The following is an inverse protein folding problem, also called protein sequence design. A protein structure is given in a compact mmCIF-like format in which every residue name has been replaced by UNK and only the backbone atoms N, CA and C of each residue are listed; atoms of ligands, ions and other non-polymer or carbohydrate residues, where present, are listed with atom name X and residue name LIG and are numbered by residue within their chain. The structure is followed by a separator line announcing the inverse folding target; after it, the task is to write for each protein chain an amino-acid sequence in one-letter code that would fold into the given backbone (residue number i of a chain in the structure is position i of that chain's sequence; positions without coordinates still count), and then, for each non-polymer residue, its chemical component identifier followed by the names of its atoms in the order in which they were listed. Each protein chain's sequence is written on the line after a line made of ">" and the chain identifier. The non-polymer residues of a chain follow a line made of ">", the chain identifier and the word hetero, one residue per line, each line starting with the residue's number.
data_IF_577635430584
#
_entry.id   IF_577635430584
#
_cell.length_a   1.000
_cell.length_b   1.000
_cell.length_c   1.000
_cell.angle_alpha   90.00
_cell.angle_beta   90.00
_cell.angle_gamma   90.00
#
_symmetry.space_group_name_H-M   'P 1'
#
loop_
_entity.id
_entity.type
_entity.pdbx_description
1 polymer ?
#
# COMPACT_ATOMS: atom_id res chain seq x y z
N UNK A 1 -20.83 -14.48 4.89
CA UNK A 1 -19.51 -14.73 5.38
C UNK A 1 -18.93 -13.12 5.86
N UNK A 2 -19.11 -12.70 6.65
CA UNK A 2 -18.52 -11.30 7.21
C UNK A 2 -17.03 -10.96 7.12
N UNK A 3 -16.75 -10.13 5.59
CA UNK A 3 -15.17 -9.81 5.50
C UNK A 3 -14.89 -9.13 6.58
N UNK A 4 -15.21 -8.26 7.13
CA UNK A 4 -14.95 -7.98 8.43
C UNK A 4 -14.29 -8.47 9.50
N UNK A 5 -14.63 -9.68 9.39
CA UNK A 5 -14.56 -10.74 10.66
C UNK A 5 -12.71 -11.54 10.42
N UNK A 6 -12.77 -11.58 9.04
CA UNK A 6 -11.54 -12.19 8.38
C UNK A 6 -10.30 -11.06 8.64
N UNK A 7 -10.56 -10.08 8.38
CA UNK A 7 -9.22 -8.86 8.46
C UNK A 7 -8.89 -8.93 9.64
N UNK A 8 -9.13 -9.14 11.32
CA UNK A 8 -7.72 -9.73 11.88
C UNK A 8 -7.00 -10.63 12.01
N UNK A 9 -7.64 -11.80 11.39
CA UNK A 9 -6.96 -12.81 10.69
C UNK A 9 -5.20 -12.68 9.51
N UNK A 10 -6.22 -12.11 8.92
CA UNK A 10 -5.28 -11.47 7.53
C UNK A 10 -4.29 -10.38 8.30
N UNK A 11 -4.42 -9.71 8.90
CA UNK A 11 -3.76 -8.48 9.61
C UNK A 11 -2.93 -9.50 10.17
N UNK A 12 -3.19 -10.45 11.33
CA UNK A 12 -2.31 -11.75 12.03
C UNK A 12 -1.17 -11.95 11.00
N UNK A 13 -1.35 -12.78 10.35
CA UNK A 13 -0.92 -13.25 9.27
C UNK A 13 0.59 -12.68 8.55
N UNK A 14 -0.20 -11.22 7.90
CA UNK A 14 0.97 -10.80 7.34
C UNK A 14 1.68 -9.65 8.08
N UNK A 15 1.45 -9.34 9.51
CA UNK A 15 2.42 -9.10 11.02
C UNK A 15 3.31 -10.35 11.03
N UNK A 16 2.63 -11.67 10.96
CA UNK A 16 4.09 -12.45 11.39
C UNK A 16 4.75 -12.94 9.55
N UNK A 17 4.46 -12.89 8.26
CA UNK A 17 5.50 -12.67 7.83
C UNK A 17 6.56 -11.71 7.57
N UNK A 18 5.90 -10.18 7.95
CA UNK A 18 6.98 -9.15 8.02
C UNK A 18 8.01 -9.52 9.58
N UNK A 19 7.07 -9.83 10.44
CA UNK A 19 8.27 -9.84 11.55
C UNK A 19 9.41 -11.33 10.79
N UNK A 20 8.93 -12.43 10.22
CA UNK A 20 9.94 -13.41 9.91
C UNK A 20 10.65 -12.60 8.61
N UNK A 21 10.20 -11.91 8.09
CA UNK A 21 11.45 -10.80 6.81
C UNK A 21 12.34 -10.26 7.71
N UNK A 22 11.77 -9.32 8.94
CA UNK A 22 12.73 -8.60 9.84
C UNK A 22 13.68 -9.33 10.43
N UNK A 23 13.38 -10.79 11.31
CA UNK A 23 14.22 -11.26 11.69
C UNK A 23 15.34 -11.88 10.77
N UNK A 24 15.02 -12.30 9.71
CA UNK A 24 16.25 -12.67 8.88
C UNK A 24 16.94 -11.65 8.49
N UNK A 25 16.44 -10.79 7.99
CA UNK A 25 17.25 -9.15 7.65
C UNK A 25 18.66 -8.87 8.55
N UNK A 26 18.34 -9.33 9.93
CA UNK A 26 18.96 -9.01 11.12
C UNK A 26 19.76 -10.06 10.69
N UNK A 27 19.56 -11.16 10.88
CA UNK A 27 21.08 -12.67 11.01
C UNK A 27 21.88 -12.11 9.78
N UNK A 28 21.65 -11.57 8.72
CA UNK A 28 22.46 -11.67 7.41
C UNK A 28 23.71 -10.53 7.60
N UNK A 29 23.75 -10.21 8.14
CA UNK A 29 24.73 -8.28 8.89
C UNK A 29 25.60 -9.48 9.17
N UNK A 30 25.85 -10.76 9.81
CA UNK A 30 27.11 -11.01 10.74
C UNK A 30 27.47 -12.17 10.00
N UNK A 31 27.24 -13.01 9.09
CA UNK A 31 27.98 -13.83 8.49
C UNK A 31 28.35 -14.29 7.18
N UNK A 32 29.76 -13.81 6.79
CA UNK A 32 30.46 -14.31 5.43
C UNK A 32 30.43 -15.32 4.95
N UNK A 33 29.83 -16.39 5.29
CA UNK A 33 29.89 -17.55 4.86
C UNK A 33 28.98 -18.42 5.10
N UNK A 34 27.98 -18.47 3.48
CA UNK A 34 26.78 -19.32 3.07
C UNK A 34 25.67 -17.94 2.66
N UNK A 35 25.97 -17.85 1.22
CA UNK A 35 25.01 -17.29 0.87
C UNK A 35 23.52 -18.11 0.12
N UNK A 36 22.97 -18.09 1.58
CA UNK A 36 21.58 -18.30 1.45
C UNK A 36 20.83 -17.09 0.86
N UNK A 37 20.82 -17.20 -0.21
CA UNK A 37 20.15 -16.06 -0.94
C UNK A 37 18.69 -16.11 -0.39
N UNK A 38 18.45 -14.67 0.17
CA UNK A 38 17.44 -14.77 1.02
C UNK A 38 16.04 -14.77 -0.53
N UNK A 39 15.21 -15.95 -0.38
CA UNK A 39 14.18 -15.51 -1.32
C UNK A 39 12.72 -15.45 -0.79
N UNK A 40 12.58 -14.21 -0.90
CA UNK A 40 11.00 -13.62 -0.26
C UNK A 40 9.71 -14.89 -1.18
N UNK A 41 9.63 -15.31 -2.43
CA UNK A 41 8.69 -16.48 -2.41
C UNK A 41 8.63 -17.44 -2.13
N UNK A 42 9.82 -17.82 -1.34
CA UNK A 42 9.80 -19.33 -0.37
C UNK A 42 9.45 -18.78 1.00
N UNK A 43 9.48 -17.52 1.52
CA UNK A 43 8.91 -17.17 3.06
C UNK A 43 7.53 -17.13 2.49
N UNK A 44 7.32 -16.57 1.65
CA UNK A 44 5.55 -16.47 1.42
C UNK A 44 5.04 -17.89 1.14
N UNK A 45 5.53 -18.78 0.24
CA UNK A 45 5.06 -20.18 0.27
C UNK A 45 5.34 -20.73 1.91
N UNK A 46 6.47 -20.73 2.38
CA UNK A 46 6.37 -21.66 4.16
C UNK A 46 5.30 -20.66 5.17
N UNK A 47 4.67 -19.25 4.55
CA UNK A 47 3.85 -18.80 5.74
C UNK A 47 2.43 -19.04 5.34
N UNK A 48 2.34 -18.96 4.08
CA UNK A 48 0.97 -18.35 3.41
C UNK A 48 0.29 -19.38 2.55
N UNK A 49 1.55 -20.92 2.52
CA UNK A 49 0.88 -21.97 1.80
C UNK A 49 0.57 -21.24 0.23
N UNK A 50 0.85 -20.83 -0.49
CA UNK A 50 0.88 -20.36 -1.22
C UNK A 50 2.13 -19.21 -2.21
N UNK A 51 3.08 -19.09 -3.37
CA UNK A 51 3.45 -18.18 -4.26
C UNK A 51 2.58 -17.40 -5.03
N UNK A 52 2.70 -16.49 -5.48
CA UNK A 52 2.61 -15.55 -6.38
C UNK A 52 3.58 -14.87 -7.53
N UNK A 53 3.96 -14.28 -8.51
CA UNK A 53 4.74 -13.54 -9.17
C UNK A 53 4.18 -12.74 -10.44
N UNK A 54 4.85 -11.56 -10.88
CA UNK A 54 4.44 -10.85 -11.93
C UNK A 54 4.62 -11.95 -13.62
N UNK A 55 4.07 -12.01 -13.95
CA UNK A 55 4.44 -12.46 -15.28
C UNK A 55 3.64 -11.84 -16.78
N UNK A 56 3.59 -11.97 -18.06
CA UNK A 56 2.82 -11.67 -18.97
C UNK A 56 1.50 -11.99 -19.11
N UNK A 57 0.64 -11.22 -18.44
CA UNK A 57 -0.73 -11.68 -18.80
C UNK A 57 -1.35 -12.51 -19.87
N UNK A 58 -2.54 -13.27 -19.50
CA UNK A 58 -3.53 -14.40 -20.51
C UNK A 58 -3.60 -13.32 -20.84
N UNK A 59 -4.29 -12.50 -20.90
CA UNK A 59 -5.33 -11.47 -21.86
C UNK A 59 -4.63 -10.40 -23.07
N UNK A 60 -5.25 -10.65 -24.05
CA UNK A 60 -4.50 -9.91 -25.22
C UNK A 60 -4.17 -8.40 -24.79
N UNK A 61 -2.94 -7.73 -24.92
CA UNK A 61 -2.88 -6.83 -24.31
C UNK A 61 -2.99 -5.98 -23.02
N UNK A 62 -3.03 -6.57 -22.65
CA UNK A 62 -2.94 -6.61 -21.03
C UNK A 62 -1.63 -6.16 -20.00
N UNK A 63 -0.81 -6.54 -20.89
CA UNK A 63 0.72 -6.08 -20.38
C UNK A 63 1.44 -7.48 -19.12
N UNK A 64 1.13 -6.95 -18.29
CA UNK A 64 1.55 -7.36 -16.91
C UNK A 64 0.61 -8.06 -16.28
N UNK A 65 0.99 -9.37 -15.43
CA UNK A 65 -0.34 -10.45 -15.05
C UNK A 65 0.43 -10.70 -13.91
N UNK A 66 -0.67 -11.25 -12.25
CA UNK A 66 -0.02 -11.99 -11.48
C UNK A 66 -0.94 -13.49 -11.72
N UNK A 67 0.43 -14.32 -11.00
CA UNK A 67 -0.08 -15.54 -11.30
C UNK A 67 0.91 -16.45 -10.11
N UNK A 68 -0.97 -17.44 -9.66
CA UNK A 68 -0.03 -18.42 -8.08
C UNK A 68 0.64 -19.26 -8.79
N UNK A 69 2.21 -19.25 -8.35
CA UNK A 69 3.55 -20.22 -9.08
C UNK A 69 3.40 -21.33 -8.25
N UNK A 70 2.82 -21.55 -6.95
CA UNK A 70 3.06 -22.25 -6.18
C UNK A 70 1.73 -22.75 -5.23
N UNK A 71 1.50 -23.64 -4.89
CA UNK A 71 0.19 -23.98 -3.87
C UNK A 71 -0.86 -23.76 -3.97
N UNK A 72 -1.99 -23.23 -3.50
CA UNK A 72 -3.20 -22.46 -3.81
C UNK A 72 -3.52 -21.74 -2.77
N UNK A 73 -4.31 -20.84 -3.39
CA UNK A 73 -4.72 -19.33 -2.57
C UNK A 73 -6.13 -19.72 -1.45
N UNK A 74 -6.43 -19.95 -0.59
CA UNK A 74 -8.00 -20.47 0.18
C UNK A 74 -8.15 -19.04 -0.10
N UNK A 75 -10.10 -19.37 -0.20
CA UNK A 75 -10.91 -17.98 -0.61
C UNK A 75 -10.72 -17.49 0.57
N UNK A 76 -10.89 -15.80 0.68
CA UNK A 76 -10.87 -14.81 1.64
C UNK A 76 -9.50 -15.13 1.91
N UNK A 77 -8.25 -15.72 1.76
CA UNK A 77 -6.94 -15.02 1.95
C UNK A 77 -6.45 -13.57 1.11
N UNK A 78 -5.96 -12.88 1.83
CA UNK A 78 -5.28 -11.83 1.30
C UNK A 78 -3.99 -12.52 0.31
N UNK A 79 -4.39 -11.89 -0.89
CA UNK A 79 -3.31 -12.50 -2.29
C UNK A 79 -2.42 -11.62 -2.41
N UNK A 80 -2.44 -10.61 -2.34
CA UNK A 80 -1.47 -9.36 -2.85
C UNK A 80 -2.30 -7.82 -2.08
N UNK A 81 -0.98 -7.09 -2.25
CA UNK A 81 -1.49 -5.53 -2.03
C UNK A 81 -0.92 -4.83 -2.76
N UNK A 82 -2.15 -3.59 -3.12
CA UNK A 82 -1.94 -2.61 -3.89
C UNK A 82 -0.72 -1.31 -3.43
N UNK A 83 0.57 -1.25 -3.77
CA UNK A 83 1.39 -0.53 -3.39
C UNK A 83 1.15 0.84 -4.13
N UNK A 84 1.92 1.87 -3.04
CA UNK A 84 1.95 2.79 -4.14
C UNK A 84 1.98 4.21 -3.14
N UNK A 85 1.79 5.63 -3.47
CA UNK A 85 1.58 7.26 -3.15
C UNK A 85 0.20 6.91 -2.58
N UNK A 86 0.08 7.65 -1.29
CA UNK A 86 -1.23 7.80 -1.07
C UNK A 86 -1.51 8.89 -1.15
N UNK A 87 -2.97 9.94 -1.55
CA UNK A 87 -2.97 11.13 -1.91
C UNK A 87 -4.36 11.20 -1.10
N UNK A 88 -4.01 11.86 -0.39
CA UNK A 88 -5.64 12.56 0.29
C UNK A 88 -6.52 13.37 -1.19
N UNK A 89 -7.79 13.21 -0.90
CA UNK A 89 -8.72 13.87 -1.59
C UNK A 89 -8.63 15.08 -2.46
N UNK A 90 -7.59 16.15 -1.31
CA UNK A 90 -7.87 17.23 -1.44
C UNK A 90 -6.27 17.50 -2.06
N UNK A 91 -4.97 16.40 -1.88
CA UNK A 91 -4.11 16.36 -2.43
C UNK A 91 -3.67 16.55 -4.08
N UNK A 92 -2.74 17.71 -4.55
CA UNK A 92 -2.64 17.78 -5.92
C UNK A 92 -1.81 16.34 -6.76
N UNK A 93 -2.16 15.43 -7.40
CA UNK A 93 -1.99 14.61 -8.08
C UNK A 93 -1.83 14.34 -9.69
N UNK A 94 -2.15 16.14 -10.19
CA UNK A 94 -2.33 16.08 -11.74
C UNK A 94 -1.15 15.73 -12.50
N UNK A 95 -0.08 16.11 -12.45
CA UNK A 95 1.06 15.39 -13.11
C UNK A 95 0.95 13.68 -13.01
N UNK A 96 1.01 13.21 -11.78
CA UNK A 96 0.94 12.02 -11.24
C UNK A 96 -0.04 10.89 -12.47
N UNK A 97 -1.23 11.87 -12.66
CA UNK A 97 -2.30 11.03 -13.27
C UNK A 97 -2.56 10.94 -14.77
N UNK A 98 -1.68 11.92 -15.66
CA UNK A 98 -1.63 11.51 -16.74
C UNK A 98 -1.02 10.74 -17.33
N UNK A 99 -2.01 9.44 -18.31
CA UNK A 99 -1.35 8.74 -18.87
C UNK A 99 -1.52 7.21 -17.81
N UNK A 100 -1.88 7.88 -16.94
CA UNK A 100 -1.04 7.06 -15.31
C UNK A 100 -2.46 5.64 -14.96
N UNK A 101 -2.38 4.25 -15.62
CA UNK A 101 -3.65 3.48 -15.37
C UNK A 101 -3.52 2.79 -13.98
N UNK A 102 -2.54 3.24 -13.29
CA UNK A 102 -2.42 2.58 -11.90
C UNK A 102 -2.60 3.43 -10.57
N UNK A 103 -3.42 4.28 -11.31
CA UNK A 103 -4.45 4.96 -10.42
C UNK A 103 -5.66 4.40 -9.40
N UNK A 104 -5.52 3.87 -8.15
CA UNK A 104 -6.84 3.04 -7.55
C UNK A 104 -7.13 4.47 -6.94
N UNK A 105 -8.50 4.33 -6.80
CA UNK A 105 -9.62 5.35 -6.35
C UNK A 105 -10.41 4.56 -5.23
N UNK A 106 -9.91 4.80 -3.44
CA UNK A 106 -10.64 4.55 -2.54
C UNK A 106 -12.39 4.72 -2.34
N UNK A 107 -13.18 4.45 -2.16
CA UNK A 107 -14.67 4.64 -2.23
C UNK A 107 -14.58 6.32 -1.09
N UNK A 108 -13.74 6.16 -0.28
CA UNK A 108 -13.67 7.71 0.13
C UNK A 108 -13.28 8.79 -0.68
N UNK A 109 -12.51 8.74 -2.18
CA UNK A 109 -11.99 9.57 -2.44
C UNK A 109 -10.20 9.71 -2.68
N UNK A 110 -9.90 8.38 -1.57
CA UNK A 110 -8.42 8.61 -1.28
C UNK A 110 -7.45 8.38 -2.53
N UNK A 111 -6.85 8.29 -3.18
CA UNK A 111 -6.05 7.84 -4.09
C UNK A 111 -4.75 7.28 -4.11
N UNK A 112 -4.41 6.38 -4.68
CA UNK A 112 -2.96 5.03 -4.99
C UNK A 112 -2.53 5.39 -5.81
N UNK A 113 -1.26 5.79 -5.75
CA UNK A 113 -0.33 5.87 -7.31
C UNK A 113 0.70 5.10 -7.46
N UNK A 114 -0.18 3.56 -7.57
CA UNK A 114 0.78 2.52 -7.74
C UNK A 114 2.01 2.22 -8.98
N UNK A 115 2.13 3.58 -9.90
CA UNK A 115 2.95 3.49 -11.14
C UNK A 115 4.62 3.05 -10.62
N UNK A 116 5.09 2.47 -10.76
CA UNK A 116 6.30 2.17 -11.02
C UNK A 116 7.74 2.84 -11.60
N UNK A 117 6.96 3.23 -12.00
CA UNK A 117 8.04 3.95 -13.44
C UNK A 117 7.73 6.11 -13.22
N UNK A 118 8.48 6.74 -13.87
CA UNK A 118 8.33 7.80 -14.05
C UNK A 118 8.47 8.70 -12.79
N UNK A 119 7.71 10.59 -12.67
CA UNK A 119 6.89 11.08 -12.22
C UNK A 119 6.68 10.38 -10.39
N UNK A 120 5.72 9.29 -10.79
CA UNK A 120 5.43 8.72 -9.64
C UNK A 120 6.24 7.58 -8.82
N UNK A 121 7.20 7.26 -9.30
CA UNK A 121 8.37 6.47 -8.81
C UNK A 121 9.29 7.67 -8.21
N UNK A 122 9.55 8.49 -8.26
CA UNK A 122 10.33 9.44 -7.96
C UNK A 122 9.91 10.08 -7.22
N UNK A 123 8.15 10.66 -7.01
CA UNK A 123 7.55 11.15 -6.02
C UNK A 123 7.80 10.08 -4.56
N UNK A 124 7.51 8.88 -5.20
CA UNK A 124 7.27 7.57 -3.71
C UNK A 124 8.70 7.60 -2.88
N UNK A 125 9.48 7.84 -3.93
CA UNK A 125 11.17 7.69 -3.61
C UNK A 125 11.91 8.77 -2.58
N UNK A 126 10.55 10.03 -3.53
CA UNK A 126 10.77 11.26 -2.16
C UNK A 126 10.45 11.74 -1.05
N UNK A 127 9.13 10.88 -0.70
CA UNK A 127 8.36 10.73 0.20
C UNK A 127 8.79 9.68 0.94
N UNK A 128 9.30 8.53 0.68
CA UNK A 128 9.88 7.46 1.59
C UNK A 128 11.42 7.73 2.35
N UNK A 129 12.32 8.54 1.46
CA UNK A 129 13.54 9.38 1.83
C UNK A 129 12.78 10.52 3.24
N UNK A 130 11.97 11.45 3.18
CA UNK A 130 11.26 12.24 3.89
C UNK A 130 11.78 12.18 5.17
N UNK A 131 10.22 10.71 5.15
CA UNK A 131 9.89 10.04 6.25
C UNK A 131 10.71 9.22 6.86
N UNK A 132 12.13 8.97 6.63
CA UNK A 132 12.72 7.94 7.33
C UNK A 132 13.65 8.74 8.46
N UNK A 133 12.74 7.33 9.85
CA UNK A 133 12.75 7.75 11.06
C UNK A 133 14.32 6.65 11.84
N UNK A 134 14.86 7.42 12.00
CA UNK A 134 16.10 7.11 12.39
C UNK A 134 17.21 5.88 11.16
N UNK A 135 17.15 4.68 12.37
CA UNK A 135 17.62 3.37 11.02
C UNK A 135 16.66 3.05 10.37
N UNK A 136 15.06 3.71 10.64
CA UNK A 136 13.93 2.73 10.35
C UNK A 136 13.40 3.17 9.05
N UNK A 137 12.77 2.53 7.89
CA UNK A 137 12.60 2.95 6.80
C UNK A 137 11.06 2.89 6.76
N UNK A 138 10.09 3.80 6.29
CA UNK A 138 8.70 3.74 6.90
C UNK A 138 7.36 3.56 6.00
N UNK A 139 8.28 2.55 4.62
CA UNK A 139 7.51 2.16 3.86
C UNK A 139 8.93 1.20 2.85
N UNK A 140 8.32 0.14 2.45
CA UNK A 140 9.03 -0.45 1.66
C UNK A 140 9.28 -0.06 0.06
N UNK A 141 10.72 0.48 -0.13
CA UNK A 141 10.71 1.07 -1.86
C UNK A 141 11.45 0.00 -2.74
N UNK A 142 11.46 -1.81 -1.88
CA UNK A 142 12.11 -2.92 -3.46
C UNK A 142 10.91 -3.05 -4.12
N UNK A 143 9.64 -2.72 -4.07
CA UNK A 143 9.08 -2.63 -4.88
C UNK A 143 8.56 -2.35 -6.22
N UNK A 144 9.52 -0.92 -6.33
CA UNK A 144 10.19 -0.37 -7.31
C UNK A 144 11.43 -0.68 -8.00
N UNK A 145 12.26 -2.45 -7.45
CA UNK A 145 13.02 -2.08 -7.92
C UNK A 145 12.85 -3.96 -8.30
N UNK A 146 14.00 -4.68 -9.37
CA UNK A 146 13.40 -5.92 -9.25
C UNK A 146 13.54 -7.16 -8.46
N UNK A 147 14.40 -6.81 -7.21
CA UNK A 147 14.39 -7.44 -6.37
C UNK A 147 13.50 -6.93 -5.30
N UNK A 148 12.54 -7.32 -5.09
CA UNK A 148 11.05 -6.84 -4.18
C UNK A 148 11.36 -7.94 -2.91
N UNK A 149 11.70 -7.04 -1.52
CA UNK A 149 11.34 -7.68 -0.19
C UNK A 149 10.13 -8.46 -0.02
N UNK A 150 9.00 -7.27 -0.23
CA UNK A 150 7.46 -7.88 -0.24
C UNK A 150 6.84 -8.30 -1.45
N UNK A 151 6.95 -9.76 -1.60
CA UNK A 151 6.30 -10.14 -3.05
C UNK A 151 4.95 -10.42 -2.95
N UNK A 152 4.38 -9.73 -2.45
CA UNK A 152 2.66 -9.08 -2.21
C UNK A 152 2.60 -8.25 -2.76
N UNK A 153 3.47 -6.77 -3.29
CA UNK A 153 3.34 -5.44 -3.41
C UNK A 153 3.42 -5.63 -4.70
N UNK A 154 2.39 -6.50 -5.44
CA UNK A 154 1.97 -6.81 -6.91
C UNK A 154 0.70 -6.80 -7.66
N UNK A 155 -0.42 -5.69 -6.81
CA UNK A 155 -1.81 -5.59 -6.54
C UNK A 155 -2.23 -4.92 -7.62
N UNK A 156 -1.07 -3.87 -8.21
CA UNK A 156 -1.22 -2.89 -9.78
C UNK A 156 -1.13 -3.19 -10.81
N UNK A 157 -0.51 -4.86 -10.29
CA UNK A 157 -0.33 -5.70 -11.90
C UNK A 157 -1.47 -6.48 -11.86
N UNK A 158 -2.95 -6.66 -11.43
CA UNK A 158 -4.35 -7.50 -11.13
C UNK A 158 -5.36 -7.17 -12.20
N UNK A 159 -5.25 -7.50 -13.48
CA UNK A 159 -5.69 -7.21 -14.34
C UNK A 159 -7.29 -7.21 -14.25
N UNK A 160 -8.39 -6.48 -15.06
CA UNK A 160 -9.41 -6.52 -14.68
C UNK A 160 -10.37 -7.33 -15.70
N UNK A 161 -11.49 -8.39 -15.28
CA UNK A 161 -11.31 -9.31 -15.77
C UNK A 161 -12.65 -8.99 -17.09
N UNK A 162 -13.29 -7.43 -17.17
CA UNK A 162 -14.86 -6.95 -17.65
C UNK A 162 -14.04 -6.75 -19.55
N UNK A 163 -12.36 -6.83 -19.50
CA UNK A 163 -11.92 -6.16 -20.98
C UNK A 163 -12.23 -7.27 -21.82
N UNK A 164 -12.86 -8.77 -21.74
CA UNK A 164 -12.65 -9.90 -22.30
C UNK A 164 -13.98 -9.83 -22.76
N UNK A 165 -13.55 -9.52 -24.12
CA UNK A 165 -15.08 -9.83 -24.31
C UNK A 165 -15.30 -11.32 -24.95
N UNK A 166 -13.97 -12.14 -25.80
CA UNK A 166 -13.93 -13.27 -25.79
C UNK A 166 -13.97 -14.88 -24.96
N UNK A 167 -13.38 -14.39 -23.48
CA UNK A 167 -13.48 -15.46 -22.23
C UNK A 167 -14.09 -14.42 -21.49
N UNK A 168 -15.16 -15.65 -20.62
CA UNK A 168 -16.00 -15.73 -19.38
C UNK A 168 -15.07 -15.81 -18.20
N UNK A 169 -13.48 -14.90 -18.27
CA UNK A 169 -12.95 -15.28 -17.15
C UNK A 169 -13.87 -14.29 -15.77
N UNK A 170 -14.27 -14.68 -14.79
CA UNK A 170 -14.50 -14.25 -14.09
C UNK A 170 -13.66 -13.41 -13.06
N UNK A 171 -13.67 -12.92 -12.29
CA UNK A 171 -13.21 -12.09 -10.73
C UNK A 171 -12.95 -13.35 -9.92
N UNK A 172 -11.78 -13.37 -9.81
CA UNK A 172 -11.01 -14.38 -8.40
C UNK A 172 -10.35 -13.63 -7.37
N UNK A 173 -10.21 -12.17 -7.42
CA UNK A 173 -10.56 -11.62 -6.73
C UNK A 173 -10.78 -10.09 -6.27
N UNK A 174 -10.84 -9.27 -4.94
CA UNK A 174 -11.75 -8.18 -4.49
C UNK A 174 -10.67 -7.31 -3.99
N UNK A 175 -10.84 -5.87 -4.36
CA UNK A 175 -10.25 -5.08 -3.47
C UNK A 175 -10.70 -5.00 -2.25
N UNK A 176 -9.77 -4.47 -1.04
CA UNK A 176 -10.48 -4.41 0.49
C UNK A 176 -9.81 -3.26 1.16
N UNK A 177 -10.25 -2.06 1.32
CA UNK A 177 -9.47 -0.97 1.69
C UNK A 177 -9.84 -1.04 3.07
N UNK A 178 -8.23 -0.83 3.77
CA UNK A 178 -8.54 -0.45 5.67
C UNK A 178 -7.49 0.43 5.72
N UNK A 179 -7.37 1.10 6.77
CA UNK A 179 -6.48 1.74 7.76
C UNK A 179 -5.33 1.43 8.42
N UNK A 180 -4.25 1.40 8.40
CA UNK A 180 -3.19 1.30 9.06
C UNK A 180 -2.91 1.53 10.57
N UNK A 181 -3.30 1.02 11.29
CA UNK A 181 -3.61 1.23 13.35
C UNK A 181 -2.47 2.33 13.65
N UNK A 182 -3.14 3.20 14.58
CA UNK A 182 -1.43 4.01 14.95
C UNK A 182 -0.56 3.17 15.67
N UNK A 183 -1.13 1.92 16.46
CA UNK A 183 -0.23 0.99 17.12
C UNK A 183 0.82 0.40 16.17
N UNK A 184 0.29 0.12 15.01
CA UNK A 184 1.25 -0.62 14.35
C UNK A 184 3.18 -0.05 14.21
N UNK A 185 3.34 -1.27 14.33
CA UNK A 185 4.89 -1.54 14.87
C UNK A 185 5.74 -0.60 13.88
N UNK A 186 6.98 0.25 14.29
CA UNK A 186 7.42 1.26 13.16
C UNK A 186 8.61 0.58 12.70
N UNK A 187 9.15 -0.53 13.19
CA UNK A 187 10.07 -1.45 12.69
C UNK A 187 9.47 -1.75 11.72
N UNK A 188 8.19 -2.95 11.32
CA UNK A 188 7.63 -3.01 10.46
C UNK A 188 7.08 -2.47 9.50
N UNK A 189 7.15 -1.12 9.54
CA UNK A 189 6.46 -0.20 8.33
C UNK A 189 7.29 -0.44 6.78
N UNK A 190 8.68 -0.76 7.16
CA UNK A 190 9.64 -0.83 6.07
C UNK A 190 9.10 -1.77 5.22
N UNK A 191 7.49 -2.74 5.38
CA UNK A 191 7.63 -3.51 4.65
C UNK A 191 6.38 -3.35 4.04
N UNK A 192 5.53 -2.05 4.65
CA UNK A 192 4.47 -1.88 4.03
C UNK A 192 4.79 -1.09 2.70
N UNK A 193 4.23 -1.48 1.31
CA UNK A 193 4.37 -0.80 0.38
C UNK A 193 3.47 0.30 -0.24
N UNK A 194 3.02 0.98 0.66
CA UNK A 194 2.53 2.51 0.69
C UNK A 194 3.00 3.67 1.81
N UNK A 195 2.96 4.96 1.28
CA UNK A 195 3.18 5.91 1.89
C UNK A 195 2.21 6.92 1.73
N UNK A 196 1.93 8.08 2.46
CA UNK A 196 1.43 8.53 2.00
C UNK A 196 2.37 10.16 1.65
N UNK A 197 1.68 11.09 0.50
CA UNK A 197 1.97 11.99 -0.09
C UNK A 197 2.41 13.17 1.09
N UNK A 198 1.23 13.44 1.92
CA UNK A 198 1.78 14.87 2.45
C UNK A 198 2.28 13.76 4.07
N UNK A 199 3.17 14.52 4.65
CA UNK A 199 3.85 13.89 5.95
C UNK A 199 2.27 14.90 7.04
N UNK A 200 2.17 14.39 8.30
CA UNK A 200 1.04 15.06 9.52
C UNK A 200 1.86 16.35 9.33
N UNK A 201 0.85 17.09 8.61
CA UNK A 201 0.87 18.84 8.72
C UNK A 201 -0.01 18.98 10.13
N UNK A 202 0.98 19.83 10.78
CA UNK A 202 0.39 20.57 12.01
C UNK A 202 -1.22 21.21 11.30
N UNK A 203 -2.47 21.16 11.80
CA UNK A 203 -3.34 21.19 11.58
C UNK A 203 -3.14 22.99 11.60
N UNK A 204 -3.07 23.08 10.72
CA UNK A 204 -3.42 24.82 9.66
C UNK A 204 -4.39 24.96 9.79
N UNK A 205 -5.58 25.18 10.97
CA UNK A 205 -6.90 25.75 11.19
C UNK A 205 -6.85 27.21 11.35
N UNK A 206 -7.47 27.10 9.00
CA UNK A 206 -7.95 28.02 8.84
C UNK A 206 -9.44 28.55 9.17
N UNK A 207 -9.23 29.90 10.34
CA UNK A 207 -10.15 30.56 10.95
C UNK A 207 -10.36 31.36 9.58
N UNK A 208 -11.45 31.27 8.93
CA UNK A 208 -11.93 31.84 8.26
C UNK A 208 -13.12 32.89 9.15
N UNK A 209 -12.47 34.38 9.27
CA UNK A 209 -13.69 34.81 10.06
C UNK A 209 -14.22 35.64 8.95
N UNK A 210 -15.02 35.81 8.60
CA UNK A 210 -16.37 36.44 8.43
C UNK A 210 -16.61 37.78 8.78
N UNK A 211 -15.74 38.91 8.89
CA UNK A 211 -16.41 40.38 9.76
C UNK A 211 -16.63 40.91 8.61
N UNK A 212 -17.80 41.66 8.36
CA UNK A 212 -18.69 42.41 7.98
C UNK A 212 -17.63 43.28 6.79
N UNK A 213 -18.00 42.86 5.18
CA UNK A 213 -17.33 43.68 4.37
C UNK A 213 -15.55 43.38 4.38
N UNK A 214 -15.39 42.12 2.92
CA UNK A 214 -14.12 41.79 2.34
C UNK A 214 -13.06 42.51 3.01
N UNK A 215 -13.09 41.10 3.73
CA UNK A 215 -11.22 40.85 3.75
C UNK A 215 -10.55 39.41 4.51
N UNK A 216 -10.56 38.70 3.64
CA UNK A 216 -9.95 37.30 3.93
C UNK A 216 -8.01 37.80 4.10
N UNK A 217 -8.20 37.31 5.68
CA UNK A 217 -7.11 37.05 6.27
C UNK A 217 -6.53 35.80 6.55
N UNK A 218 -5.56 35.36 5.68
CA UNK A 218 -5.06 33.84 5.92
C UNK A 218 -3.75 34.34 6.67
N UNK A 219 -3.70 33.59 8.06
CA UNK A 219 -2.86 33.46 8.95
C UNK A 219 -2.21 32.28 9.24
N UNK A 220 -1.29 31.98 8.47
CA UNK A 220 -0.68 30.97 8.32
C UNK A 220 0.70 30.92 9.33
N UNK A 221 0.49 30.03 10.61
CA UNK A 221 1.44 30.25 11.64
C UNK A 221 2.25 28.93 10.96
N UNK A 222 3.42 28.90 10.71
CA UNK A 222 4.45 28.52 10.73
C UNK A 222 5.19 28.34 11.91
N UNK A 223 5.15 26.90 13.00
CA UNK A 223 5.95 27.03 14.51
C UNK A 223 7.42 26.98 14.14
N UNK A 224 7.92 28.07 14.28
CA UNK A 224 9.65 28.10 14.20
C UNK A 224 9.78 29.20 15.66
N UNK A 225 9.95 29.09 16.52
CA UNK A 225 10.27 30.26 17.77
C UNK A 225 9.69 29.98 18.58
N UNK A 226 9.72 29.33 20.27
CA UNK A 226 9.86 29.82 21.42
C UNK A 226 8.96 30.84 21.83
N UNK A 227 7.77 30.41 22.66
CA UNK A 227 7.62 31.40 23.49
C UNK A 227 6.91 30.66 24.72
N UNK A 228 7.39 30.24 25.86
CA UNK A 228 7.00 29.71 27.06
C UNK A 228 5.72 30.11 27.43
N UNK A 229 4.83 29.65 27.40
CA UNK A 229 3.57 29.93 28.36
C UNK A 229 2.50 28.78 28.72
N UNK A 230 2.60 28.57 29.59
CA UNK A 230 1.80 27.41 30.08
C UNK A 230 0.23 27.08 30.02
N UNK A 231 -0.40 26.72 29.01
CA UNK A 231 -1.99 26.66 28.56
C UNK A 231 -1.51 24.99 28.64
N UNK A 232 -2.89 24.26 28.85
CA UNK A 232 -3.09 22.72 28.66
C UNK A 232 -2.92 21.97 27.49
N UNK A 233 -2.05 21.43 26.77
CA UNK A 233 -2.03 20.45 25.76
C UNK A 233 -3.36 20.06 25.03
N UNK A 234 -3.33 20.34 24.09
CA UNK A 234 -4.80 20.06 23.39
C UNK A 234 -3.96 20.07 21.67
N UNK A 235 -3.16 20.33 21.72
CA UNK A 235 -2.61 19.81 20.18
C UNK A 235 -2.85 18.33 19.50
N UNK A 236 -4.01 17.70 19.54
CA UNK A 236 -4.58 17.15 19.17
C UNK A 236 -4.16 16.95 17.51
N UNK A 237 -3.08 16.43 16.94
CA UNK A 237 -2.54 16.14 15.83
C UNK A 237 -3.42 15.01 15.54
N UNK A 238 -4.05 15.59 14.57
CA UNK A 238 -5.11 14.66 13.66
C UNK A 238 -3.81 13.78 12.77
N UNK A 239 -3.46 12.59 13.18
CA UNK A 239 -2.80 11.88 12.59
C UNK A 239 -3.65 11.30 11.33
N UNK A 240 -3.11 11.77 10.16
CA UNK A 240 -3.45 10.95 9.02
C UNK A 240 -3.09 9.76 8.52
N UNK A 241 -4.18 8.37 8.74
CA UNK A 241 -3.92 7.24 8.71
C UNK A 241 -3.45 6.65 7.55
N UNK A 242 -2.53 5.68 7.39
CA UNK A 242 -1.92 5.41 6.49
C UNK A 242 -3.13 4.01 6.08
N UNK A 243 -3.79 4.69 4.58
CA UNK A 243 -5.02 3.81 4.12
C UNK A 243 -3.80 2.96 2.59
N UNK A 244 -3.96 1.40 3.22
CA UNK A 244 -3.88 0.33 2.61
C UNK A 244 -5.05 -0.08 1.77
N UNK A 245 -4.35 -0.84 0.49
CA UNK A 245 -5.34 -1.68 -0.21
C UNK A 245 -4.98 -2.83 -0.17
N UNK A 246 -5.52 -3.97 -0.10
CA UNK A 246 -5.10 -5.57 -0.57
C UNK A 246 -6.46 -5.97 -1.20
N UNK A 247 -5.85 -7.46 -1.72
CA UNK A 247 -6.78 -8.33 -2.54
C UNK A 247 -6.94 -9.64 -2.03
N UNK A 248 -7.88 -9.73 -1.95
CA UNK A 248 -8.84 -10.94 -0.94
C UNK A 248 -9.53 -12.08 -2.17
N UNK A 249 -8.88 -13.47 -1.95
CA UNK A 249 -9.66 -14.27 -2.95
C UNK A 249 -10.61 -14.29 -2.50
N UNK A 250 -11.73 -14.36 -3.82
CA UNK A 250 -13.45 -14.86 -3.36
C UNK A 250 -13.54 -15.99 -3.46
N UNK A 251 -12.99 -17.12 -4.04
CA UNK A 251 -12.61 -18.36 -4.29
C UNK A 251 -11.51 -19.00 -4.27
N UNK A 252 -11.28 -20.43 -3.87
CA UNK A 252 -9.89 -20.87 -4.33
C UNK A 252 -9.60 -20.77 -5.63
N UNK A 253 -8.15 -19.87 -5.34
CA UNK A 253 -7.43 -19.89 -6.63
C UNK A 253 -5.93 -21.14 -7.00
N UNK A 254 -6.61 -21.83 -8.08
CA UNK A 254 -4.83 -22.88 -7.74
C UNK A 254 -3.53 -22.76 -8.67
N UNK A 255 -3.13 -22.74 -8.43
CA UNK A 255 -1.16 -22.98 -8.66
C UNK A 255 -1.62 -22.88 -10.74
N UNK A 256 -0.71 -22.03 -11.19
CA UNK A 256 -1.12 -21.51 -12.81
C UNK A 256 -1.80 -20.62 -13.08
N UNK A 257 -3.30 -20.22 -12.13
CA UNK A 257 -4.32 -19.26 -12.51
C UNK A 257 -3.71 -17.32 -12.37
N UNK A 258 -3.96 -17.04 -13.22
CA UNK A 258 -3.99 -15.63 -13.02
C UNK A 258 -4.86 -15.01 -12.01
N UNK A 259 -4.67 -13.86 -11.56
CA UNK A 259 -5.60 -13.12 -10.38
C UNK A 259 -5.98 -12.04 -11.49
N UNK A 260 -7.63 -12.17 -11.36
CA UNK A 260 -8.20 -11.08 -11.87
C UNK A 260 -9.72 -10.58 -11.00
N UNK A 261 -9.86 -9.35 -11.15
CA UNK A 261 -10.35 -8.50 -10.65
C UNK A 261 -11.30 -7.83 -11.23
N UNK A 262 -12.69 -7.22 -10.55
CA UNK A 262 -13.77 -6.42 -11.31
C UNK A 262 -13.15 -4.68 -10.20
N UNK A 263 -13.10 -4.12 -11.04
CA UNK A 263 -12.86 -2.93 -10.62
C UNK A 263 -14.07 -1.78 -10.08
N UNK A 264 -15.51 -2.49 -10.57
CA UNK A 264 -16.60 -1.64 -10.57
C UNK A 264 -17.19 -2.68 -9.47
N UNK A 265 -17.15 -3.84 -8.87
CA UNK A 265 -17.92 -4.38 -7.82
C UNK A 265 -17.67 -4.27 -6.38
N UNK A 266 -18.26 -3.56 -6.13
CA UNK A 266 -18.36 -2.52 -4.52
C UNK A 266 -19.03 -4.17 -3.94
N UNK A 267 -18.18 -4.70 -2.69
CA UNK A 267 -18.32 -5.79 -2.38
C UNK A 267 -19.25 -5.12 -1.14
N UNK A 268 -20.47 -5.00 -1.06
CA UNK A 268 -21.55 -4.88 0.22
C UNK A 268 -21.21 -5.96 1.25
#
# INVERSE_FOLDING_TARGET
>A
MDLFALLPEVKSKYLELLTIQYKRSKTTGYNHQSQNVFNPEEVLFNTLGFSITRDRSSLISAGTGVFVTKGFVPKGAVVSMYPGTVYQKYEPIFFQSIGNPFIFRCIDGVLIDGNDKGISKAVYRSCSKRDQLGPFQMSDITWLTPAVLNPLAVGQYVNNCSHSKLEDKAANVCYQEFDVPEYFPVELKQYLPNITYSHDMPIVTIRIYCINEVSIHIQIRSQDGDLRSKTPDMSGKVQIPLRCVVLVALREIKQGEELFSNYYTIVN
#
